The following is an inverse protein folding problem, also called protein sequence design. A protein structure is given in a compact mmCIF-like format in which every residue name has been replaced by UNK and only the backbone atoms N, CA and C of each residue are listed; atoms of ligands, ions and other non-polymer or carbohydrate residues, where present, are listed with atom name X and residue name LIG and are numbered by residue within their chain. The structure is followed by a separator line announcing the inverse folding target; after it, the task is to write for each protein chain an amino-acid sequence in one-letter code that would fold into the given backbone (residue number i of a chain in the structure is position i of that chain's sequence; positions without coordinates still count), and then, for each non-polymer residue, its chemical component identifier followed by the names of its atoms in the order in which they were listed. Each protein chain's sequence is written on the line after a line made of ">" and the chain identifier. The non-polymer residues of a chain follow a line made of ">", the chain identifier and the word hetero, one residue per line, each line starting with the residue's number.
data_IF_456459735569
#
_entry.id   IF_456459735569
#
_cell.length_a   1.000
_cell.length_b   1.000
_cell.length_c   1.000
_cell.angle_alpha   90.00
_cell.angle_beta   90.00
_cell.angle_gamma   90.00
#
_symmetry.space_group_name_H-M   'P 1'
#
loop_
_entity.id
_entity.type
_entity.pdbx_description
1 polymer ?
#
# COMPACT_ATOMS: atom_id res chain seq x y z
N UNK A 1 -13.08 -3.41 11.31
CA UNK A 1 -11.35 -3.46 11.17
C UNK A 1 -11.10 -4.23 10.46
N UNK A 2 -10.02 -3.64 9.93
CA UNK A 2 -9.52 -3.84 8.35
C UNK A 2 -9.23 -5.17 8.36
N UNK A 3 -8.12 -5.99 8.77
CA UNK A 3 -7.99 -7.19 8.74
C UNK A 3 -8.95 -8.47 8.62
N UNK A 4 -10.14 -8.17 9.78
CA UNK A 4 -11.45 -9.18 9.88
C UNK A 4 -11.69 -8.89 8.35
N UNK A 5 -12.32 -7.79 7.68
CA UNK A 5 -13.15 -7.57 6.87
C UNK A 5 -12.28 -8.17 5.24
N UNK A 6 -11.02 -8.33 5.62
CA UNK A 6 -9.84 -9.05 4.60
C UNK A 6 -9.51 -10.61 4.99
N UNK A 7 -10.48 -10.82 5.87
CA UNK A 7 -9.64 -12.64 6.44
C UNK A 7 -10.10 -13.39 5.39
N UNK A 8 -11.85 -13.81 5.22
CA UNK A 8 -11.72 -14.65 4.20
C UNK A 8 -11.43 -14.51 3.29
N UNK A 9 -11.32 -13.30 2.04
CA UNK A 9 -9.92 -13.38 1.15
C UNK A 9 -9.13 -14.00 1.01
N UNK A 10 -7.78 -13.47 2.31
CA UNK A 10 -6.86 -13.99 2.57
C UNK A 10 -6.76 -15.55 2.56
N UNK A 11 -7.98 -16.46 3.59
CA UNK A 11 -8.31 -17.74 3.79
C UNK A 11 -8.24 -18.26 2.09
N UNK A 12 -9.02 -17.20 1.50
CA UNK A 12 -9.64 -17.84 -0.06
C UNK A 12 -8.35 -18.10 -0.82
N UNK A 13 -7.34 -16.63 -0.83
CA UNK A 13 -5.79 -16.96 -1.28
C UNK A 13 -5.09 -18.48 -1.06
N UNK A 14 -5.42 -18.98 0.09
CA UNK A 14 -4.24 -20.17 0.53
C UNK A 14 -3.75 -19.02 1.94
N UNK A 15 -3.57 -18.02 2.34
CA UNK A 15 -3.46 -17.43 3.24
C UNK A 15 -3.69 -17.49 4.47
N UNK A 16 -3.01 -17.87 5.90
CA UNK A 16 -3.04 -17.76 7.55
C UNK A 16 -2.62 -16.39 7.39
N UNK A 17 -3.43 -15.82 8.57
CA UNK A 17 -3.51 -14.53 9.27
C UNK A 17 -4.07 -14.90 10.72
N UNK A 18 -2.90 -14.15 11.63
CA UNK A 18 -2.21 -13.89 13.15
C UNK A 18 -1.55 -12.76 13.11
N UNK A 19 -2.40 -12.22 14.31
CA UNK A 19 -1.96 -11.03 15.08
C UNK A 19 -1.01 -11.38 15.99
N UNK A 20 -0.06 -10.86 16.78
CA UNK A 20 0.72 -10.98 17.89
C UNK A 20 0.84 -9.38 18.64
N UNK A 21 0.37 -9.56 19.67
CA UNK A 21 0.97 -8.45 20.59
C UNK A 21 0.89 -8.62 22.12
N UNK A 22 1.15 -7.88 22.94
CA UNK A 22 2.19 -7.99 24.18
C UNK A 22 1.21 -8.18 25.19
N UNK A 23 -0.21 -8.39 25.12
CA UNK A 23 -1.24 -7.78 25.97
C UNK A 23 -1.03 -9.88 26.19
N UNK A 24 -2.03 -10.26 27.70
CA UNK A 24 -2.39 -10.98 27.66
C UNK A 24 -3.21 -11.59 27.04
N UNK A 25 -3.83 -12.98 26.83
CA UNK A 25 -4.79 -13.90 26.23
C UNK A 25 -6.27 -13.35 26.85
N UNK A 26 -6.67 -12.84 27.87
CA UNK A 26 -7.62 -12.06 28.58
C UNK A 26 -8.06 -10.91 28.20
N UNK A 27 -7.16 -9.94 27.72
CA UNK A 27 -7.51 -8.73 27.26
C UNK A 27 -7.57 -9.31 25.43
N UNK A 28 -7.04 -10.03 24.90
CA UNK A 28 -6.92 -10.29 23.49
C UNK A 28 -8.50 -11.32 23.05
N UNK A 29 -8.84 -11.92 24.31
CA UNK A 29 -10.15 -12.60 24.16
C UNK A 29 -11.17 -11.77 24.58
N UNK A 30 -11.42 -10.75 24.96
CA UNK A 30 -12.34 -9.26 25.36
C UNK A 30 -12.36 -8.46 24.07
N UNK A 31 -10.96 -8.39 23.45
CA UNK A 31 -11.17 -6.98 22.73
C UNK A 31 -11.60 -8.25 21.36
N UNK A 32 -11.29 -9.12 21.20
CA UNK A 32 -11.84 -10.33 19.97
C UNK A 32 -13.59 -10.51 19.96
N UNK A 33 -13.98 -10.83 21.25
CA UNK A 33 -15.56 -10.63 21.08
C UNK A 33 -16.22 -9.30 20.95
N UNK A 34 -15.80 -8.58 21.64
CA UNK A 34 -16.45 -6.53 21.30
C UNK A 34 -15.74 -6.29 19.41
N UNK A 35 -14.91 -7.06 18.93
CA UNK A 35 -15.20 -6.70 17.96
C UNK A 35 -15.04 -7.50 16.69
N UNK A 36 -15.73 -8.37 17.02
CA UNK A 36 -16.10 -9.96 16.31
C UNK A 36 -15.16 -10.30 15.48
N UNK A 37 -13.85 -10.27 16.12
CA UNK A 37 -12.35 -11.11 15.25
C UNK A 37 -12.91 -12.49 15.32
N UNK A 38 -12.26 -13.67 14.40
CA UNK A 38 -12.19 -14.62 13.98
C UNK A 38 -10.68 -15.25 14.05
N UNK A 39 -9.98 -14.11 13.42
CA UNK A 39 -8.34 -15.33 13.01
C UNK A 39 -7.93 -14.94 14.62
N UNK A 40 -7.06 -15.78 14.50
CA UNK A 40 -5.96 -15.95 15.34
C UNK A 40 -5.36 -14.37 16.69
N UNK A 41 -5.10 -13.98 17.74
CA UNK A 41 -4.69 -13.29 18.38
C UNK A 41 -3.68 -13.78 19.50
N UNK A 42 -2.53 -13.45 19.33
CA UNK A 42 -1.32 -14.45 20.04
C UNK A 42 -1.13 -13.75 20.68
N UNK A 43 -1.12 -13.97 21.83
CA UNK A 43 -0.10 -12.99 22.94
C UNK A 43 0.71 -13.34 23.46
N UNK A 44 2.12 -12.67 23.25
CA UNK A 44 3.24 -12.48 23.75
C UNK A 44 3.49 -11.99 24.87
N UNK A 45 2.96 -12.45 25.90
CA UNK A 45 2.66 -11.30 27.46
C UNK A 45 4.29 -11.41 27.88
N UNK A 46 4.82 -10.02 28.33
CA UNK A 46 6.10 -9.71 28.63
C UNK A 46 7.06 -9.66 27.27
N UNK A 47 6.61 -9.39 26.25
CA UNK A 47 7.29 -9.09 24.87
C UNK A 47 8.16 -10.18 24.46
N UNK A 48 8.31 -11.14 24.63
CA UNK A 48 9.93 -12.03 24.88
C UNK A 48 10.22 -11.73 22.91
N UNK A 49 9.27 -12.48 22.37
CA UNK A 49 8.94 -12.36 20.86
C UNK A 49 9.32 -10.83 20.25
N UNK A 50 8.52 -10.26 20.59
CA UNK A 50 9.03 -8.57 20.23
C UNK A 50 10.27 -8.11 20.66
N UNK A 51 11.08 -8.19 21.83
CA UNK A 51 12.18 -7.94 21.83
C UNK A 51 13.07 -8.73 20.95
N UNK A 52 13.54 -10.54 20.46
CA UNK A 52 13.74 -11.22 20.10
C UNK A 52 13.92 -10.51 18.55
N UNK A 53 12.66 -10.15 17.97
CA UNK A 53 12.53 -9.51 16.39
C UNK A 53 13.36 -7.95 16.87
N UNK A 54 13.58 -7.16 17.68
CA UNK A 54 14.10 -6.20 17.74
C UNK A 54 13.22 -5.31 17.91
N UNK A 55 11.65 -5.35 17.87
CA UNK A 55 10.44 -4.63 17.49
C UNK A 55 10.06 -3.64 18.78
N UNK A 56 10.63 -4.01 20.17
CA UNK A 56 10.37 -2.98 21.00
C UNK A 56 10.78 -1.24 20.77
N UNK A 57 9.65 -0.66 20.67
CA UNK A 57 9.57 0.52 21.13
C UNK A 57 10.34 0.97 22.12
N UNK A 58 11.97 1.30 22.13
CA UNK A 58 12.42 1.70 22.81
C UNK A 58 12.52 3.59 23.35
N UNK A 59 11.81 4.04 21.98
CA UNK A 59 12.01 5.55 21.91
C UNK A 59 11.17 5.90 23.41
N UNK A 60 9.89 4.71 23.90
CA UNK A 60 8.91 5.31 24.64
C UNK A 60 9.53 4.60 25.87
N UNK A 61 10.73 4.37 26.09
CA UNK A 61 10.97 4.52 27.30
C UNK A 61 10.90 5.21 28.64
N UNK A 62 10.35 5.10 29.52
CA UNK A 62 10.00 6.14 30.71
C UNK A 62 11.15 6.29 31.60
N UNK A 63 12.37 5.52 31.60
CA UNK A 63 13.39 6.19 32.27
C UNK A 63 14.24 6.62 31.13
N UNK A 64 14.18 6.94 30.28
CA UNK A 64 14.38 8.39 29.02
C UNK A 64 13.78 9.09 29.36
N UNK A 65 12.66 9.09 29.61
CA UNK A 65 11.67 10.38 29.52
C UNK A 65 11.90 11.62 30.33
N UNK A 66 11.51 12.59 29.85
CA UNK A 66 11.48 14.02 30.62
C UNK A 66 10.19 13.74 31.21
N UNK A 67 9.92 14.64 32.42
CA UNK A 67 9.61 14.29 33.81
C UNK A 67 8.05 14.49 33.04
N UNK A 68 7.85 15.83 32.11
CA UNK A 68 6.23 16.22 31.96
C UNK A 68 5.81 15.35 30.76
N UNK A 69 6.72 14.65 30.29
CA UNK A 69 6.11 12.90 29.25
C UNK A 69 6.21 11.73 29.65
N UNK A 70 6.59 11.72 31.00
CA UNK A 70 7.14 10.17 31.46
C UNK A 70 5.91 9.49 31.79
N UNK A 71 4.05 10.45 32.41
CA UNK A 71 3.45 9.30 32.38
C UNK A 71 3.29 8.72 31.02
N UNK A 72 2.59 9.76 29.53
CA UNK A 72 2.50 9.03 28.52
C UNK A 72 3.28 8.23 28.00
N UNK A 73 4.94 8.07 27.86
CA UNK A 73 5.59 7.02 27.79
C UNK A 73 5.44 6.13 28.71
N UNK A 74 5.41 5.85 29.80
CA UNK A 74 5.23 4.98 30.77
C UNK A 74 4.05 3.86 30.27
N UNK A 75 2.84 4.70 29.37
CA UNK A 75 1.47 3.70 28.81
C UNK A 75 1.74 3.57 27.77
N UNK A 76 2.69 3.83 26.62
CA UNK A 76 2.73 3.71 25.55
C UNK A 76 3.97 3.02 25.06
N UNK A 77 4.72 2.28 26.54
CA UNK A 77 5.98 1.82 26.76
C UNK A 77 5.57 0.44 26.57
N UNK A 78 6.45 -0.94 25.79
CA UNK A 78 6.08 -2.07 25.09
C UNK A 78 5.11 -2.17 23.83
N UNK A 79 4.51 -1.28 23.45
CA UNK A 79 3.99 -0.73 22.42
C UNK A 79 5.01 -1.84 21.12
N UNK A 80 4.84 -2.19 20.64
CA UNK A 80 6.00 -2.58 19.40
C UNK A 80 6.17 -2.13 17.94
N UNK A 81 7.13 -1.58 17.38
CA UNK A 81 6.86 -1.01 15.74
C UNK A 81 6.10 -1.62 15.35
N UNK A 82 5.04 -1.37 14.96
CA UNK A 82 4.26 -2.62 13.54
C UNK A 82 4.47 -2.70 12.42
N UNK A 83 4.28 -4.13 12.25
CA UNK A 83 4.63 -4.37 11.05
C UNK A 83 3.89 -6.10 10.72
N UNK A 84 4.25 -6.24 9.52
CA UNK A 84 3.62 -7.08 8.88
C UNK A 84 4.95 -8.43 8.36
N UNK A 85 5.11 -9.68 8.85
CA UNK A 85 6.10 -10.54 8.12
C UNK A 85 5.10 -11.72 7.59
N UNK A 86 5.92 -11.81 6.18
CA UNK A 86 4.81 -12.81 5.32
C UNK A 86 6.09 -14.51 5.71
N UNK A 87 5.31 -15.65 5.93
CA UNK A 87 5.88 -16.65 6.09
C UNK A 87 5.57 -17.81 5.09
N UNK A 88 6.79 -18.53 4.65
CA UNK A 88 6.61 -19.74 3.75
C UNK A 88 6.15 -20.73 4.64
N UNK A 89 5.33 -22.01 4.04
CA UNK A 89 4.57 -23.28 5.13
C UNK A 89 5.86 -23.80 5.76
N UNK A 90 6.77 -23.36 5.71
CA UNK A 90 8.21 -24.18 6.80
C UNK A 90 7.69 -23.13 7.79
N UNK A 91 7.73 -21.59 7.75
CA UNK A 91 7.54 -20.81 9.27
C UNK A 91 8.59 -20.11 8.73
N UNK A 92 9.69 -19.95 7.46
CA UNK A 92 10.20 -18.99 6.87
C UNK A 92 9.75 -17.72 6.90
N UNK A 93 10.72 -16.54 7.50
CA UNK A 93 10.22 -15.56 7.03
C UNK A 93 10.69 -15.05 5.31
N UNK A 94 9.91 -14.73 4.27
CA UNK A 94 10.21 -14.84 3.32
C UNK A 94 9.66 -12.72 2.71
N UNK A 95 9.33 -11.83 3.51
CA UNK A 95 9.09 -10.52 3.40
C UNK A 95 8.94 -9.91 5.00
N UNK A 96 8.74 -8.67 4.56
CA UNK A 96 9.09 -7.93 6.07
C UNK A 96 8.81 -6.67 5.11
N UNK A 97 7.09 -5.92 5.86
CA UNK A 97 6.62 -4.66 5.89
C UNK A 97 6.64 -3.98 7.54
N UNK A 98 7.16 -3.03 7.54
CA UNK A 98 7.51 -1.99 8.68
C UNK A 98 7.81 -0.44 7.99
N UNK A 99 7.04 0.02 8.88
CA UNK A 99 7.19 1.44 8.98
C UNK A 99 8.25 1.77 9.69
N UNK A 100 8.47 3.56 9.68
CA UNK A 100 9.43 4.23 10.60
C UNK A 100 8.15 4.87 11.30
N UNK A 101 6.97 5.10 11.08
CA UNK A 101 6.15 5.53 12.27
C UNK A 101 5.11 4.54 12.90
N UNK A 102 5.50 4.72 14.33
CA UNK A 102 4.62 3.32 15.01
C UNK A 102 2.95 3.63 14.49
N UNK A 103 2.77 4.44 13.70
CA UNK A 103 1.35 5.06 13.97
C UNK A 103 0.59 4.57 12.75
N UNK A 104 1.50 4.30 11.25
CA UNK A 104 1.86 4.21 10.06
C UNK A 104 1.56 2.56 9.88
N UNK A 105 0.72 2.31 9.03
CA UNK A 105 0.35 0.63 8.68
C UNK A 105 0.39 0.43 7.10
N UNK A 106 0.73 -0.47 6.66
CA UNK A 106 0.42 -1.16 4.87
C UNK A 106 -1.01 -1.72 5.64
N UNK A 107 -1.78 -1.64 4.57
CA UNK A 107 -2.73 -2.73 4.64
C UNK A 107 -2.51 -3.43 4.01
N UNK A 108 -3.59 -4.82 4.42
CA UNK A 108 -3.11 -6.06 3.91
C UNK A 108 -3.49 -5.98 2.09
N UNK A 109 -3.95 -5.52 1.90
CA UNK A 109 -4.66 -5.70 -0.05
C UNK A 109 -3.37 -4.89 -0.10
N UNK A 110 -3.14 -3.71 0.43
CA UNK A 110 -1.46 -3.69 -0.62
C UNK A 110 -0.35 -4.34 -0.40
N UNK A 111 -0.21 -4.76 0.92
CA UNK A 111 0.68 -6.29 0.99
C UNK A 111 1.01 -6.75 0.08
N UNK A 112 -0.39 -7.65 -0.27
CA UNK A 112 -1.13 -8.52 -1.41
C UNK A 112 -0.13 -8.06 -2.44
N UNK A 113 -0.78 -6.68 -3.37
CA UNK A 113 -0.08 -6.17 -4.38
C UNK A 113 1.30 -6.52 -4.63
N UNK A 114 2.01 -6.16 -3.80
CA UNK A 114 3.41 -6.07 -3.42
C UNK A 114 3.96 -6.75 -3.91
N UNK A 115 3.23 -8.33 -3.07
CA UNK A 115 3.84 -9.50 -3.03
C UNK A 115 3.42 -10.54 -4.67
N UNK A 116 3.42 -9.43 -5.36
CA UNK A 116 2.43 -9.89 -6.93
C UNK A 116 1.40 -10.85 -7.23
N UNK A 117 0.72 -10.64 -5.05
CA UNK A 117 -0.20 -11.11 -5.98
C UNK A 117 -1.40 -10.95 -6.42
N UNK A 118 -1.90 -11.53 -7.48
CA UNK A 118 -3.63 -11.35 -8.51
C UNK A 118 -4.40 -10.45 -7.30
N UNK A 119 -4.42 -9.01 -7.38
CA UNK A 119 -5.72 -8.57 -7.23
C UNK A 119 -6.71 -9.24 -7.14
N UNK A 120 -6.96 -9.75 -5.64
CA UNK A 120 -8.14 -10.87 -5.70
C UNK A 120 -9.06 -9.67 -6.04
N UNK A 121 -9.57 -9.97 -6.90
CA UNK A 121 -10.71 -8.83 -7.88
C UNK A 121 -10.08 -7.62 -7.73
N UNK A 122 -9.64 -7.61 -9.62
CA UNK A 122 -10.02 -6.37 -9.84
C UNK A 122 -11.41 -5.38 -9.39
N UNK A 123 -10.75 -4.40 -9.04
CA UNK A 123 -12.11 -4.18 -7.84
C UNK A 123 -13.39 -3.74 -8.49
N UNK A 124 -14.18 -4.25 -7.70
CA UNK A 124 -15.78 -4.16 -8.76
C UNK A 124 -15.76 -3.02 -9.09
N UNK A 125 -14.85 -1.72 -8.48
CA UNK A 125 -15.40 -0.08 -8.63
C UNK A 125 -14.07 0.12 -9.57
N UNK A 126 -13.39 -0.77 -10.37
CA UNK A 126 -11.87 -0.17 -10.99
C UNK A 126 -13.01 0.61 -12.20
N UNK A 127 -11.71 1.31 -13.08
CA UNK A 127 -12.14 2.37 -13.86
C UNK A 127 -11.55 1.92 -14.73
N UNK A 128 -12.24 1.90 -16.07
CA UNK A 128 -11.41 1.34 -17.42
C UNK A 128 -11.17 2.57 -18.35
N UNK A 129 -9.88 2.67 -18.78
CA UNK A 129 -9.79 3.80 -19.80
C UNK A 129 -8.70 2.92 -20.76
N UNK A 130 -9.53 3.52 -22.31
CA UNK A 130 -9.22 3.42 -23.35
C UNK A 130 -8.81 4.20 -24.45
N UNK A 131 -7.19 4.02 -24.90
CA UNK A 131 -6.93 4.83 -25.58
C UNK A 131 -6.62 4.36 -26.88
N UNK A 132 -6.23 5.18 -28.59
CA UNK A 132 -5.55 4.27 -29.30
C UNK A 132 -4.21 3.80 -28.96
N UNK A 133 -3.17 3.78 -27.76
CA UNK A 133 -2.40 3.00 -27.47
C UNK A 133 -1.90 1.99 -26.97
N UNK A 134 -3.26 1.81 -25.46
CA UNK A 134 -3.08 1.61 -24.48
C UNK A 134 -4.90 1.24 -23.61
N UNK A 135 -5.03 0.27 -23.17
CA UNK A 135 -5.85 0.33 -21.87
C UNK A 135 -5.19 0.45 -20.48
N UNK A 136 -6.10 1.04 -19.60
CA UNK A 136 -5.47 1.03 -18.32
C UNK A 136 -7.17 1.06 -17.30
N UNK A 137 -6.23 0.01 -16.18
CA UNK A 137 -7.32 -0.49 -15.49
C UNK A 137 -6.79 0.11 -13.96
N UNK A 138 -7.66 1.33 -13.46
CA UNK A 138 -7.41 2.34 -12.43
C UNK A 138 -8.21 1.37 -11.24
N UNK A 139 -7.20 1.49 -10.25
CA UNK A 139 -7.96 1.05 -8.79
C UNK A 139 -7.13 1.03 -7.63
N UNK A 140 -7.74 0.80 -6.34
CA UNK A 140 -6.88 1.29 -5.05
C UNK A 140 -7.37 -0.17 -4.23
N UNK A 141 -6.29 -0.54 -3.76
CA UNK A 141 -6.22 -1.87 -2.85
C UNK A 141 -7.32 -1.82 -1.42
N UNK A 142 -7.91 -0.54 -1.49
CA UNK A 142 -8.74 -0.15 -0.18
C UNK A 142 -9.47 0.68 -0.60
N UNK A 143 -10.88 0.43 -0.47
CA UNK A 143 -12.12 1.57 -0.69
C UNK A 143 -12.66 2.52 0.59
N UNK A 144 -12.07 1.57 1.81
CA UNK A 144 -12.35 2.65 3.26
C UNK A 144 -10.80 2.59 3.50
N UNK A 145 -10.63 3.68 3.98
CA UNK A 145 -8.99 4.23 4.83
C UNK A 145 -9.54 5.03 5.68
N UNK A 146 -8.39 5.29 6.56
CA UNK A 146 -8.55 5.82 8.12
C UNK A 146 -6.89 6.42 8.47
N UNK A 147 -7.34 7.30 8.88
CA UNK A 147 -5.50 8.09 9.40
C UNK A 147 -4.74 6.54 10.03
N UNK A 148 -3.30 7.09 9.26
CA UNK A 148 -2.51 6.16 9.78
C UNK A 148 -2.30 4.41 8.64
N UNK A 149 -3.29 4.65 7.61
CA UNK A 149 -3.43 3.70 6.49
C UNK A 149 -2.45 4.19 5.58
N UNK A 150 -1.43 3.05 5.50
CA UNK A 150 -0.96 3.11 3.80
C UNK A 150 -1.17 2.09 2.74
N UNK A 151 -1.51 2.20 1.95
CA UNK A 151 -2.27 2.14 0.74
C UNK A 151 -2.04 1.89 -0.35
N UNK A 152 -1.95 1.17 -1.43
CA UNK A 152 -1.72 1.29 -2.92
C UNK A 152 -2.54 1.57 -3.61
N UNK A 153 -2.05 2.35 -4.57
CA UNK A 153 -3.22 3.06 -6.09
C UNK A 153 -2.16 2.37 -6.94
N UNK A 154 -3.11 2.01 -8.04
CA UNK A 154 -2.72 0.60 -8.96
C UNK A 154 -3.36 0.92 -10.39
N UNK A 155 -2.10 1.08 -11.18
CA UNK A 155 -2.63 1.12 -12.85
C UNK A 155 -1.64 -0.18 -13.50
N UNK A 156 -3.25 -0.84 -13.90
CA UNK A 156 -2.50 -1.83 -14.89
C UNK A 156 -2.30 -1.76 -16.01
N UNK A 157 -1.82 -1.80 -16.96
CA UNK A 157 -1.25 -1.08 -18.28
C UNK A 157 -1.30 -1.88 -19.42
N UNK A 158 -2.00 -2.60 -20.21
CA UNK A 158 -1.86 -2.95 -21.81
C UNK A 158 -1.78 -2.33 -22.77
N UNK A 159 -0.35 -2.18 -23.31
CA UNK A 159 0.12 -1.63 -24.49
C UNK A 159 -1.08 -2.41 -25.09
N UNK A 160 -1.62 -1.92 -26.60
CA UNK A 160 -2.58 -2.07 -28.05
C UNK A 160 -1.12 -3.33 -28.46
N UNK A 161 -1.54 -3.52 -29.65
CA UNK A 161 -1.13 -4.38 -30.66
C UNK A 161 0.00 -3.62 -30.83
N UNK A 162 1.26 -4.04 -31.13
CA UNK A 162 2.66 -3.56 -32.08
C UNK A 162 2.65 -2.24 -31.26
N UNK A 163 2.18 -1.98 -30.05
CA UNK A 163 2.72 -0.51 -29.18
C UNK A 163 3.44 -0.67 -28.11
N UNK A 164 4.49 0.22 -27.69
CA UNK A 164 5.15 0.17 -26.59
C UNK A 164 4.77 1.62 -26.09
N UNK A 165 5.63 1.01 -24.42
CA UNK A 165 6.21 2.80 -23.80
C UNK A 165 7.04 2.26 -23.28
N UNK A 166 8.06 3.38 -23.31
CA UNK A 166 8.64 3.30 -22.31
C UNK A 166 8.84 3.14 -20.80
N UNK A 167 10.07 2.36 -20.09
CA UNK A 167 10.20 2.03 -18.83
C UNK A 167 11.04 2.36 -18.55
N UNK A 168 11.25 2.72 -16.78
CA UNK A 168 12.39 3.69 -16.38
C UNK A 168 14.06 3.53 -16.85
N UNK A 169 14.56 3.81 -17.34
CA UNK A 169 15.75 3.36 -17.83
C UNK A 169 17.07 4.67 -18.07
N UNK A 170 18.26 4.54 -18.49
CA UNK A 170 18.84 5.43 -18.61
C UNK A 170 19.12 5.80 -19.94
N UNK A 171 17.83 6.24 -20.25
CA UNK A 171 17.70 7.31 -21.35
C UNK A 171 16.59 8.78 -21.80
N UNK A 172 16.66 9.08 -22.38
CA UNK A 172 16.32 10.68 -23.13
C UNK A 172 14.35 10.63 -23.30
N UNK A 173 14.03 9.03 -23.23
CA UNK A 173 12.44 9.20 -23.88
C UNK A 173 11.40 9.14 -22.80
N UNK A 174 10.43 9.98 -22.97
CA UNK A 174 9.32 9.91 -22.23
C UNK A 174 9.05 8.77 -21.23
N UNK A 175 9.47 8.21 -20.27
CA UNK A 175 8.87 6.98 -19.30
C UNK A 175 7.91 7.02 -18.89
N UNK A 176 6.76 6.45 -19.45
CA UNK A 176 5.79 6.23 -18.66
C UNK A 176 5.56 6.95 -16.85
N UNK A 177 4.75 7.35 -16.91
CA UNK A 177 4.73 8.10 -15.10
C UNK A 177 3.91 8.21 -14.80
N UNK A 178 3.50 7.93 -14.08
CA UNK A 178 1.99 7.98 -12.60
C UNK A 178 2.45 9.66 -12.00
N UNK A 179 1.90 10.39 -12.01
CA UNK A 179 2.31 11.44 -11.48
C UNK A 179 0.97 12.34 -10.81
N UNK A 180 1.39 12.71 -9.50
CA UNK A 180 0.52 13.07 -8.59
C UNK A 180 1.16 14.24 -7.61
N UNK A 181 -0.17 15.53 -7.37
CA UNK A 181 0.40 16.36 -6.54
C UNK A 181 -0.64 15.97 -5.46
N UNK A 182 0.09 15.43 -4.19
CA UNK A 182 -0.55 14.83 -2.98
C UNK A 182 -1.36 15.45 -2.55
N UNK A 183 -2.34 15.54 -2.04
CA UNK A 183 -2.90 16.63 -1.39
C UNK A 183 -2.28 16.51 0.36
N UNK A 184 -3.02 17.59 1.26
CA UNK A 184 -2.13 17.91 2.38
C UNK A 184 -2.22 16.66 3.46
N UNK A 185 -3.76 16.05 3.06
CA UNK A 185 -3.75 14.56 4.02
C UNK A 185 -3.31 13.25 3.33
N UNK A 186 -2.66 13.45 2.35
CA UNK A 186 -1.66 12.43 1.88
C UNK A 186 -0.32 12.53 1.69
N UNK A 187 -0.04 11.96 1.92
CA UNK A 187 1.99 11.52 1.97
C UNK A 187 2.05 10.34 0.54
N UNK A 188 2.83 11.37 -0.69
CA UNK A 188 3.22 10.23 -1.85
C UNK A 188 4.54 9.65 -1.85
N UNK A 189 4.55 8.41 -1.96
CA UNK A 189 5.59 7.11 -2.17
C UNK A 189 6.14 7.29 -3.51
N UNK A 190 7.48 6.71 -3.85
CA UNK A 190 7.42 6.43 -5.01
C UNK A 190 6.65 5.40 -5.41
N UNK A 191 6.81 5.22 -6.97
CA UNK A 191 5.70 4.80 -8.30
C UNK A 191 6.98 3.80 -8.34
N UNK A 192 6.17 2.42 -7.89
CA UNK A 192 6.80 0.96 -8.12
C UNK A 192 6.90 0.60 -9.61
N UNK A 193 7.82 0.08 -10.35
CA UNK A 193 7.79 -0.05 -11.72
C UNK A 193 8.31 -1.63 -11.50
N UNK A 194 7.45 -2.46 -12.65
CA UNK A 194 8.21 -3.98 -12.82
C UNK A 194 9.34 -4.16 -13.67
N UNK A 195 9.71 -4.98 -14.02
CA UNK A 195 11.08 -5.29 -14.82
C UNK A 195 10.23 -5.12 -16.15
N UNK A 196 11.32 -4.42 -16.97
CA UNK A 196 10.72 -4.15 -18.09
C UNK A 196 11.67 -5.09 -19.11
N UNK A 197 11.16 -5.35 -20.87
CA UNK A 197 11.86 -5.77 -21.89
C UNK A 197 12.86 -4.81 -22.21
N UNK A 198 13.60 -5.12 -22.97
CA UNK A 198 14.87 -4.34 -23.96
C UNK A 198 14.05 -4.30 -25.22
N UNK A 199 13.71 -3.31 -26.16
CA UNK A 199 13.29 -3.15 -27.22
C UNK A 199 14.67 -2.17 -28.38
N UNK A 200 15.34 -2.90 -29.18
CA UNK A 200 15.86 -2.28 -30.97
C UNK A 200 15.08 -1.83 -31.07
N UNK A 201 15.43 -0.12 -31.37
CA UNK A 201 14.88 0.18 -32.33
C UNK A 201 16.26 0.77 -33.67
N UNK A 202 15.34 0.06 -34.79
CA UNK A 202 16.49 -0.36 -35.81
C UNK A 202 16.79 0.88 -36.38
N UNK A 203 15.37 1.80 -36.44
CA UNK A 203 16.13 3.22 -37.47
C UNK A 203 17.03 4.05 -36.88
N UNK A 204 17.25 3.95 -35.16
CA UNK A 204 18.49 4.77 -34.90
C UNK A 204 19.82 3.87 -34.23
N UNK A 205 19.49 2.65 -34.09
CA UNK A 205 20.17 1.38 -34.12
C UNK A 205 20.50 1.58 -32.01
N UNK A 206 19.49 1.68 -31.28
CA UNK A 206 19.60 1.86 -29.99
C UNK A 206 18.35 0.73 -29.37
N UNK A 207 19.42 0.68 -28.32
CA UNK A 207 18.24 -0.57 -27.34
C UNK A 207 17.77 0.24 -25.72
N UNK A 208 16.44 0.08 -25.76
CA UNK A 208 15.60 0.87 -24.90
C UNK A 208 14.91 -0.29 -23.81
N UNK A 209 14.63 -0.02 -22.49
CA UNK A 209 13.61 -0.46 -21.63
C UNK A 209 12.30 0.17 -22.05
N UNK A 210 11.83 -0.76 -22.43
CA UNK A 210 10.07 -0.36 -23.03
C UNK A 210 9.07 -1.69 -21.99
N UNK A 211 7.81 -1.26 -22.14
CA UNK A 211 6.66 -2.79 -21.64
C UNK A 211 5.76 -2.49 -23.43
N UNK A 212 5.66 -3.70 -23.61
CA UNK A 212 5.11 -4.85 -24.99
C UNK A 212 4.33 -5.66 -24.02
N UNK A 213 4.07 -5.87 -23.31
CA UNK A 213 3.47 -6.54 -22.53
C UNK A 213 2.43 -6.23 -21.45
N UNK A 214 1.00 -6.24 -20.73
CA UNK A 214 0.81 -5.69 -19.82
C UNK A 214 1.16 -5.80 -18.45
N UNK A 215 1.38 -4.94 -17.53
CA UNK A 215 2.39 -4.57 -16.83
C UNK A 215 1.63 -3.81 -15.63
N UNK A 216 1.98 -3.85 -14.22
CA UNK A 216 1.46 -3.20 -13.72
C UNK A 216 2.10 -1.98 -12.73
N UNK A 217 1.75 -0.80 -12.52
CA UNK A 217 2.51 0.50 -11.91
C UNK A 217 1.67 0.23 -10.32
N UNK A 218 2.47 0.63 -9.50
CA UNK A 218 1.80 0.49 -7.86
C UNK A 218 2.91 1.78 -7.53
N UNK A 219 1.34 2.62 -6.72
CA UNK A 219 1.81 3.84 -6.29
C UNK A 219 1.15 3.39 -4.84
N UNK A 220 2.52 3.55 -3.88
CA UNK A 220 2.35 3.61 -2.17
C UNK A 220 1.81 4.81 -1.96
N UNK A 221 0.91 5.15 -0.76
CA UNK A 221 -0.02 6.34 -0.56
C UNK A 221 0.09 6.52 1.17
N UNK A 222 0.36 6.82 1.53
CA UNK A 222 0.28 7.16 3.30
C UNK A 222 -1.11 8.33 3.60
N UNK A 223 -1.84 7.44 4.38
CA UNK A 223 -2.84 8.93 5.27
C UNK A 223 -2.03 9.33 6.82
N UNK A 224 -1.49 10.44 7.26
CA UNK A 224 -0.63 10.59 7.66
C UNK A 224 -1.49 10.55 9.05
N UNK A 225 -0.89 10.31 10.31
CA UNK A 225 -1.85 10.01 11.29
C UNK A 225 -2.03 11.66 12.23
N UNK A 226 -2.47 12.21 11.20
CA UNK A 226 -2.81 13.95 12.22
C UNK A 226 -3.94 14.13 12.67
N UNK A 227 -4.12 14.89 13.92
CA UNK A 227 -5.46 15.38 14.40
C UNK A 227 -6.56 16.28 13.64
N UNK A 228 -6.27 17.19 12.51
CA UNK A 228 -7.26 17.35 11.93
C UNK A 228 -7.36 16.68 10.66
N UNK A 229 -6.59 15.67 10.29
CA UNK A 229 -6.85 14.30 9.39
C UNK A 229 -7.98 13.35 9.90
N UNK A 230 -7.70 13.45 11.03
CA UNK A 230 -8.41 12.27 12.17
C UNK A 230 -9.85 13.28 12.53
N UNK A 231 -10.02 14.37 12.23
CA UNK A 231 -11.25 15.06 12.40
C UNK A 231 -12.01 14.82 10.68
N UNK A 232 -11.46 15.15 9.99
CA UNK A 232 -11.62 14.99 8.36
C UNK A 232 -12.24 13.59 8.35
N UNK A 233 -12.01 12.91 8.94
CA UNK A 233 -12.45 10.90 9.03
C UNK A 233 -13.52 10.83 9.88
N UNK A 234 -13.94 11.80 10.60
CA UNK A 234 -15.43 11.72 11.62
C UNK A 234 -16.04 12.57 10.74
N UNK A 235 -16.16 13.45 10.26
CA UNK A 235 -16.90 14.17 9.00
C UNK A 235 -17.72 13.00 8.60
N UNK A 236 -19.29 13.12 9.12
CA UNK A 236 -20.49 12.30 8.13
C UNK A 236 -20.26 12.24 6.68
N UNK A 237 -20.32 11.54 5.87
CA UNK A 237 -20.21 11.91 4.51
C UNK A 237 -19.28 12.30 3.94
N UNK A 238 -18.07 12.89 4.52
CA UNK A 238 -16.89 12.68 3.76
C UNK A 238 -16.08 11.72 2.94
N UNK A 239 -15.85 11.76 2.22
CA UNK A 239 -14.96 11.42 1.02
C UNK A 239 -13.42 11.67 0.69
N UNK A 240 -12.97 10.32 0.49
CA UNK A 240 -11.30 10.91 -0.18
C UNK A 240 -11.06 11.26 -1.59
N UNK A 241 -11.22 11.89 -2.30
CA UNK A 241 -10.88 12.22 -3.69
C UNK A 241 -9.03 11.74 -4.00
N UNK A 242 -8.60 11.18 -4.37
CA UNK A 242 -6.70 11.36 -4.96
C UNK A 242 -6.97 10.89 -6.86
N UNK A 243 -6.41 12.69 -7.14
CA UNK A 243 -5.99 12.65 -8.49
C UNK A 243 -4.57 12.73 -8.58
N UNK A 244 -4.44 12.07 -10.00
CA UNK A 244 -3.40 11.80 -10.68
C UNK A 244 -2.96 11.91 -12.09
N UNK A 245 -2.08 11.92 -12.80
CA UNK A 245 -2.06 12.18 -14.63
C UNK A 245 -1.14 10.97 -14.42
N UNK A 246 -1.64 10.03 -15.40
CA UNK A 246 -0.97 9.14 -16.28
C UNK A 246 -0.56 9.60 -17.42
N UNK A 247 1.00 10.12 -17.35
CA UNK A 247 1.41 10.70 -18.61
C UNK A 247 2.44 9.77 -19.49
N UNK A 248 2.38 9.91 -20.67
CA UNK A 248 3.45 8.59 -21.40
C UNK A 248 3.54 9.22 -23.22
N UNK A 249 4.39 8.01 -23.58
CA UNK A 249 4.18 8.32 -24.94
C UNK A 249 4.38 7.18 -25.63
N UNK A 250 3.66 6.81 -26.76
CA UNK A 250 3.53 5.47 -27.37
C UNK A 250 4.37 5.18 -28.43
N UNK A 251 4.97 4.45 -28.95
CA UNK A 251 5.40 4.07 -30.50
C UNK A 251 4.70 2.76 -30.96
N UNK A 252 5.10 2.79 -31.87
CA UNK A 252 5.08 1.48 -32.96
C UNK A 252 6.44 1.36 -33.57
N UNK A 253 5.88 0.60 -34.76
CA UNK A 253 7.90 0.11 -35.31
C UNK A 253 7.93 0.96 -36.18
N UNK A 254 7.24 2.00 -36.65
CA UNK A 254 7.25 3.11 -37.98
C UNK A 254 7.45 4.13 -36.42
N UNK A 255 6.31 4.75 -35.82
CA UNK A 255 6.90 6.42 -35.48
C UNK A 255 6.34 6.20 -34.01
N UNK A 256 7.11 7.55 -33.92
CA UNK A 256 6.87 7.54 -31.88
C UNK A 256 5.35 9.13 -31.81
N UNK A 257 4.03 8.51 -31.48
CA UNK A 257 2.91 9.22 -31.16
C UNK A 257 3.26 10.43 -30.38
N UNK A 258 2.68 11.60 -30.57
CA UNK A 258 2.41 12.71 -29.36
C UNK A 258 2.60 12.34 -27.79
N UNK A 259 3.01 13.07 -26.95
CA UNK A 259 2.81 12.57 -25.55
C UNK A 259 1.29 12.88 -25.37
N UNK A 260 0.71 12.15 -24.42
CA UNK A 260 -0.72 12.07 -24.20
C UNK A 260 -0.63 12.01 -22.00
N UNK A 261 -1.87 12.25 -21.73
CA UNK A 261 -1.90 12.58 -20.14
C UNK A 261 -3.14 12.24 -20.02
N UNK A 262 -3.26 11.56 -18.89
CA UNK A 262 -4.61 10.41 -18.70
C UNK A 262 -4.72 11.17 -17.43
N UNK A 263 -6.46 12.03 -17.07
CA UNK A 263 -6.62 12.20 -15.73
C UNK A 263 -7.03 10.81 -15.19
N UNK A 264 -6.82 10.77 -13.94
CA UNK A 264 -7.05 9.49 -13.51
C UNK A 264 -7.58 9.99 -11.70
N UNK A 265 -8.24 9.18 -11.36
CA UNK A 265 -9.06 9.52 -10.18
C UNK A 265 -9.79 7.81 -9.17
N UNK A 266 -9.43 8.09 -7.83
CA UNK A 266 -9.62 7.38 -7.00
C UNK A 266 -11.03 7.95 -5.78
N UNK A 267 -11.81 6.95 -5.69
CA UNK A 267 -12.87 7.62 -4.60
C UNK A 267 -12.94 6.85 -3.47
N UNK A 268 -12.34 7.14 -2.72
CA UNK A 268 -12.40 6.11 -1.20
C UNK A 268 -13.18 6.91 -0.20
N UNK A 269 -13.85 6.07 0.58
CA UNK A 269 -14.71 6.21 1.56
C UNK A 269 -13.72 6.78 3.06
N UNK A 270 -13.87 7.63 3.91
CA UNK A 270 -13.10 7.67 5.66
C UNK A 270 -14.00 6.73 6.31
N UNK A 271 -12.90 6.26 7.06
CA UNK A 271 -13.48 5.46 8.44
C UNK A 271 -12.73 6.39 9.72
N UNK A 272 -13.39 6.75 10.34
CA UNK A 272 -12.94 7.25 11.86
C UNK A 272 -12.21 6.33 12.77
N UNK A 273 -11.17 7.01 12.87
CA UNK A 273 -10.48 6.20 14.37
C UNK A 273 -11.26 6.01 15.40
N UNK A 274 -11.00 4.17 15.80
CA UNK A 274 -11.55 3.94 17.19
C UNK A 274 -11.25 4.83 18.34
N UNK A 275 -11.77 5.28 19.39
CA UNK A 275 -11.33 6.25 20.17
C UNK A 275 -11.45 5.34 21.58
N UNK A 276 -12.59 4.41 21.25
CA UNK A 276 -13.48 3.73 22.72
C UNK A 276 -12.77 2.38 22.78
#
# INVERSE_FOLDING_TARGET
>A
MELQSRYDDLQGSGLGLAVITYDPTTTLSQFAGARGITFPLLSDAGSATIREYGLLNEEMNPDRAPEERRELMQRLYGIPYPGTFILDPDGRVTARFFEAAYQERSTVSSIAVRLGGAAAGAAPDATRIETEHLEAIVWATDDVVAPGNRLSLVVDVTPKPDMHVYAPGDHAYRVIRLRMTAPDFLQSLDVTYPPSGMYHFEPLDETVPVYEETFRLVHDVTIPMRPDIAEMASEPGSTVRIEAVLEYQACDHEICYLPQALPLSWDLSWRALIRD
#
